data_IF_263043507407
#
_entry.id   IF_263043507407
#
_cell.length_a   1.000
_cell.length_b   1.000
_cell.length_c   1.000
_cell.angle_alpha   90.00
_cell.angle_beta   90.00
_cell.angle_gamma   90.00
#
_symmetry.space_group_name_H-M   'P 1'
#
loop_
_entity.id
_entity.type
_entity.pdbx_description
1 polymer ?
#
# COMPACT_ATOMS: atom_id res chain seq x y z
N UNK A 1 12.25 -12.08 12.15
CA UNK A 1 11.52 -10.78 11.33
C UNK A 1 10.24 -11.59 11.44
N UNK A 2 9.04 -10.49 11.42
CA UNK A 2 7.86 -11.02 10.88
C UNK A 2 7.56 -10.57 9.58
N UNK A 3 6.77 -11.31 8.31
CA UNK A 3 6.61 -11.57 7.41
C UNK A 3 5.17 -10.28 7.10
N UNK A 4 5.47 -9.13 6.75
CA UNK A 4 4.04 -8.60 5.98
C UNK A 4 3.58 -9.10 5.30
N UNK A 5 2.21 -9.60 5.50
CA UNK A 5 1.34 -9.99 4.33
C UNK A 5 1.06 -9.32 3.33
N UNK A 6 1.05 -7.62 3.37
CA UNK A 6 1.02 -7.00 2.05
C UNK A 6 1.77 -6.69 1.23
N UNK A 7 2.93 -6.99 1.33
CA UNK A 7 4.12 -7.12 0.82
C UNK A 7 4.27 -8.78 0.17
N UNK A 8 3.99 -9.40 0.72
CA UNK A 8 4.21 -10.96 0.25
C UNK A 8 3.87 -11.53 -0.99
N UNK A 9 4.02 -12.07 -1.71
CA UNK A 9 3.64 -13.29 -3.04
C UNK A 9 2.67 -14.18 -2.36
N UNK A 10 2.16 -14.92 -2.93
CA UNK A 10 1.57 -16.48 -2.29
C UNK A 10 2.30 -17.33 -2.08
N UNK A 11 3.79 -17.33 -2.72
CA UNK A 11 4.74 -18.46 -1.83
C UNK A 11 5.23 -18.20 -0.87
N UNK A 12 5.15 -16.78 -0.56
CA UNK A 12 5.55 -16.50 0.34
C UNK A 12 4.23 -16.22 1.66
N UNK A 13 3.07 -16.55 1.45
CA UNK A 13 2.28 -17.22 2.21
C UNK A 13 2.36 -18.71 2.31
N UNK A 14 2.76 -18.99 1.14
CA UNK A 14 2.93 -20.74 1.34
C UNK A 14 3.89 -21.07 2.54
N UNK A 15 4.36 -20.62 1.92
CA UNK A 15 6.05 -20.90 3.06
C UNK A 15 5.52 -20.82 4.55
N UNK A 16 4.79 -19.71 4.74
CA UNK A 16 4.37 -19.03 6.51
C UNK A 16 3.75 -19.98 6.71
N UNK A 17 2.58 -20.91 6.09
CA UNK A 17 1.47 -21.59 6.30
C UNK A 17 2.24 -23.08 6.35
N UNK A 18 3.51 -23.19 5.79
CA UNK A 18 3.95 -24.79 5.85
C UNK A 18 4.61 -25.01 7.13
N UNK A 19 5.62 -23.49 7.69
CA UNK A 19 6.32 -23.34 9.02
C UNK A 19 5.50 -23.14 9.92
N UNK A 20 4.33 -23.13 9.40
CA UNK A 20 2.81 -22.87 10.76
C UNK A 20 2.40 -24.41 10.98
N UNK A 21 2.69 -25.68 10.20
CA UNK A 21 2.25 -26.72 10.72
C UNK A 21 0.49 -26.25 10.02
N UNK A 22 0.19 -25.36 9.28
CA UNK A 22 -1.23 -25.45 9.23
C UNK A 22 -1.77 -26.05 7.21
N UNK A 23 -3.05 -26.39 7.29
CA UNK A 23 -3.22 -26.37 6.40
C UNK A 23 -3.15 -25.91 4.95
N UNK A 24 -2.17 -25.82 3.91
CA UNK A 24 -2.16 -25.17 2.63
C UNK A 24 -2.74 -24.32 2.49
N UNK A 25 -4.12 -24.68 1.69
CA UNK A 25 -5.37 -23.98 1.32
C UNK A 25 -5.53 -22.87 2.19
N UNK A 26 -5.38 -22.54 3.18
CA UNK A 26 -4.98 -21.43 4.27
C UNK A 26 -4.41 -20.41 3.63
N UNK A 27 -3.27 -20.83 2.48
CA UNK A 27 -2.44 -19.32 2.41
C UNK A 27 -3.13 -19.12 0.81
N UNK A 28 -3.57 -19.69 0.32
CA UNK A 28 -5.00 -18.81 -0.75
C UNK A 28 -5.69 -18.29 -0.46
N UNK A 29 -6.65 -18.83 0.63
CA UNK A 29 -7.73 -17.94 1.73
C UNK A 29 -6.98 -16.27 2.12
N UNK A 30 -5.81 -16.50 2.63
CA UNK A 30 -4.89 -15.51 3.33
C UNK A 30 -4.53 -14.39 2.03
N UNK A 31 -4.24 -15.18 1.19
CA UNK A 31 -3.71 -14.19 0.20
C UNK A 31 -5.06 -13.48 -0.68
N UNK A 32 -6.23 -14.28 -0.64
CA UNK A 32 -7.24 -13.53 -1.09
C UNK A 32 -8.01 -12.50 0.38
N UNK A 33 -7.89 -12.61 1.41
CA UNK A 33 -8.21 -11.90 1.85
C UNK A 33 -7.65 -10.14 2.29
N UNK A 34 -6.08 -10.62 2.16
CA UNK A 34 -5.05 -9.50 1.76
C UNK A 34 -5.59 -8.62 0.50
N UNK A 35 -5.14 -9.59 -0.30
CA UNK A 35 -4.52 -9.03 -1.83
C UNK A 35 -6.00 -8.83 -2.64
N UNK A 36 -7.15 -9.56 -2.39
CA UNK A 36 -8.34 -9.93 -3.01
C UNK A 36 -9.52 -9.02 -2.36
N UNK A 37 -9.31 -8.64 -1.01
CA UNK A 37 -10.54 -7.88 -0.03
C UNK A 37 -9.90 -7.03 0.73
N UNK A 38 -8.65 -6.26 0.64
CA UNK A 38 -8.13 -5.12 1.29
C UNK A 38 -8.43 -5.55 2.50
N UNK A 39 -8.38 -6.44 3.23
CA UNK A 39 -8.25 -6.72 4.71
C UNK A 39 -7.19 -5.50 5.41
N UNK A 40 -7.50 -4.82 6.87
CA UNK A 40 -5.80 -4.33 7.70
C UNK A 40 -6.42 -4.95 9.02
N UNK A 41 -6.99 -5.75 9.31
CA UNK A 41 -7.10 -6.32 10.80
C UNK A 41 -7.56 -8.03 10.25
N UNK A 42 -6.67 -8.68 10.67
CA UNK A 42 -6.97 -10.31 11.01
C UNK A 42 -8.50 -10.26 11.49
N UNK A 43 -8.98 -9.87 12.50
CA UNK A 43 -10.34 -9.71 12.09
C UNK A 43 -11.61 -9.94 11.40
N UNK A 44 -11.01 -9.44 10.29
CA UNK A 44 -12.10 -8.95 9.44
C UNK A 44 -12.14 -10.51 8.79
N UNK A 45 -11.21 -11.66 8.84
CA UNK A 45 -11.15 -12.41 8.33
C UNK A 45 -11.91 -13.74 8.36
N UNK A 46 -13.24 -13.60 8.70
CA UNK A 46 -14.62 -14.11 8.68
C UNK A 46 -14.34 -16.06 8.99
N UNK A 47 -13.78 -16.42 7.85
CA UNK A 47 -13.85 -17.68 7.10
C UNK A 47 -12.40 -18.32 7.89
N UNK A 48 -11.40 -17.57 8.41
CA UNK A 48 -10.38 -17.85 9.13
C UNK A 48 -10.76 -18.25 10.65
N UNK A 49 -10.88 -19.31 11.69
CA UNK A 49 -10.78 -19.76 13.15
C UNK A 49 -9.95 -18.47 13.80
N UNK A 50 -10.09 -18.35 15.22
CA UNK A 50 -9.63 -17.16 15.98
C UNK A 50 -8.27 -17.89 16.21
N UNK A 51 -8.38 -18.82 16.79
CA UNK A 51 -6.46 -19.62 16.56
C UNK A 51 -5.69 -19.37 15.63
N UNK A 52 -5.94 -19.40 14.63
CA UNK A 52 -5.25 -19.36 13.06
C UNK A 52 -5.33 -17.86 13.23
N UNK A 53 -5.77 -16.88 13.60
CA UNK A 53 -5.72 -15.42 13.63
C UNK A 53 -4.79 -15.26 14.24
N UNK A 54 -5.10 -15.79 15.77
CA UNK A 54 -3.97 -14.99 17.08
C UNK A 54 -2.22 -15.91 16.41
N UNK A 55 -2.54 -17.44 16.21
CA UNK A 55 -0.95 -17.58 15.40
C UNK A 55 -0.43 -16.64 14.28
N UNK A 56 -1.46 -15.89 13.49
CA UNK A 56 -1.02 -15.20 12.31
C UNK A 56 -0.26 -13.60 12.99
N UNK A 57 -1.12 -13.44 13.78
CA UNK A 57 -0.41 -12.29 14.66
C UNK A 57 0.79 -12.21 15.27
N UNK A 58 1.32 -13.39 15.51
CA UNK A 58 2.38 -13.40 16.51
C UNK A 58 3.66 -13.92 15.29
N UNK A 59 3.31 -14.61 14.31
CA UNK A 59 4.05 -14.59 12.97
C UNK A 59 4.08 -13.86 11.81
N UNK A 60 3.36 -12.71 11.71
CA UNK A 60 3.45 -11.84 10.58
C UNK A 60 1.98 -10.86 10.76
N UNK A 61 2.25 -9.59 9.79
CA UNK A 61 1.64 -8.45 10.50
C UNK A 61 0.77 -8.16 8.86
N UNK A 62 -0.32 -7.09 9.01
CA UNK A 62 -0.36 -6.27 7.41
C UNK A 62 0.19 -5.19 7.74
N UNK A 63 0.61 -4.21 6.93
CA UNK A 63 1.27 -2.77 6.87
C UNK A 63 -0.23 -2.11 6.74
N UNK A 64 -0.66 -0.98 7.24
CA UNK A 64 -1.55 -0.41 6.80
C UNK A 64 -0.92 1.17 6.99
N UNK A 65 -0.68 1.50 6.33
CA UNK A 65 -0.80 3.30 6.15
C UNK A 65 -1.55 4.17 6.80
N UNK A 66 -1.63 5.25 7.24
CA UNK A 66 -2.43 5.97 7.76
C UNK A 66 -2.76 7.03 6.39
N UNK A 67 -3.83 7.07 6.72
CA UNK A 67 -4.53 7.98 6.03
C UNK A 67 -4.75 9.55 6.36
N UNK A 68 -3.50 10.85 6.21
CA UNK A 68 -3.30 11.93 6.53
C UNK A 68 -3.86 13.04 6.34
N UNK A 69 -4.14 12.68 5.06
CA UNK A 69 -4.97 13.40 3.86
C UNK A 69 -5.59 13.51 2.56
N UNK A 70 -6.91 13.79 2.70
CA UNK A 70 -7.95 13.42 1.35
C UNK A 70 -8.28 14.90 0.85
N UNK A 71 -7.91 14.91 -0.67
CA UNK A 71 -8.65 16.07 -1.29
C UNK A 71 -8.77 15.84 -1.93
N UNK A 72 -10.57 16.11 -3.11
CA UNK A 72 -11.04 16.27 -3.87
C UNK A 72 -10.57 17.34 -5.22
N UNK A 73 -10.89 16.63 -6.27
CA UNK A 73 -10.88 17.89 -7.40
C UNK A 73 -12.23 18.60 -7.05
N UNK A 74 -12.35 19.77 -7.97
CA UNK A 74 -13.57 20.51 -8.19
C UNK A 74 -15.05 19.66 -8.72
N UNK A 75 -14.76 18.65 -9.76
CA UNK A 75 -15.56 17.59 -10.34
C UNK A 75 -15.81 16.62 -9.32
N UNK A 76 -15.19 16.12 -8.21
CA UNK A 76 -15.08 14.85 -7.46
C UNK A 76 -14.60 13.99 -8.28
N UNK A 77 -14.18 13.66 -9.78
CA UNK A 77 -13.43 12.56 -10.56
C UNK A 77 -11.97 12.21 -10.37
N UNK A 78 -11.51 13.48 -9.12
CA UNK A 78 -10.00 12.93 -8.87
C UNK A 78 -10.09 13.03 -7.64
N UNK A 79 -9.03 12.18 -6.88
CA UNK A 79 -9.10 12.31 -5.78
C UNK A 79 -7.50 11.95 -5.35
N UNK A 80 -6.69 12.78 -4.43
CA UNK A 80 -5.48 12.67 -3.56
C UNK A 80 -5.43 11.93 -2.13
N UNK A 81 -4.72 11.62 -2.07
CA UNK A 81 -4.51 10.88 -0.95
C UNK A 81 -2.86 10.96 0.17
N UNK A 82 -2.65 11.79 1.54
CA UNK A 82 -1.58 11.44 1.79
C UNK A 82 -1.18 10.50 3.11
N UNK A 83 -0.68 9.61 2.65
CA UNK A 83 -0.21 8.60 3.22
C UNK A 83 0.83 8.28 4.50
N UNK A 84 0.94 8.06 5.13
CA UNK A 84 2.06 7.48 6.39
C UNK A 84 2.00 6.51 6.53
N UNK A 85 3.17 5.98 6.05
CA UNK A 85 3.72 4.72 6.63
C UNK A 85 4.66 4.23 7.91
N UNK A 86 4.70 3.17 8.13
CA UNK A 86 4.69 3.21 9.86
C UNK A 86 6.66 3.61 10.07
N UNK A 87 7.41 3.73 9.45
CA UNK A 87 8.47 4.49 9.25
C UNK A 87 8.39 5.73 9.18
N UNK A 88 7.24 6.38 9.08
CA UNK A 88 7.27 8.04 9.56
C UNK A 88 7.40 8.75 7.76
N UNK A 89 7.97 8.00 7.00
CA UNK A 89 7.43 8.44 5.46
C UNK A 89 6.31 8.58 5.16
N UNK A 90 6.45 9.60 3.88
CA UNK A 90 5.14 10.19 3.55
C UNK A 90 5.20 9.89 1.76
N UNK A 91 3.85 9.54 1.73
CA UNK A 91 3.62 9.68 -0.12
C UNK A 91 2.40 9.79 -0.78
N UNK A 92 2.84 10.63 -1.44
CA UNK A 92 1.19 10.98 -2.37
C UNK A 92 0.63 9.57 -3.23
N UNK A 93 -0.96 9.34 -3.64
CA UNK A 93 -1.18 8.95 -4.44
C UNK A 93 -3.17 9.38 -5.06
N UNK A 94 -2.78 9.06 -6.04
CA UNK A 94 -4.39 9.83 -7.10
C UNK A 94 -4.72 8.90 -7.42
N UNK A 95 -6.34 9.05 -7.23
CA UNK A 95 -7.09 8.08 -7.51
C UNK A 95 -7.67 9.23 -8.62
N UNK A 96 -7.81 8.76 -10.14
CA UNK A 96 -8.47 9.60 -11.23
C UNK A 96 -9.46 8.32 -11.63
N UNK A 97 -10.92 9.09 -12.05
CA UNK A 97 -12.25 8.46 -12.55
C UNK A 97 -12.76 8.67 -13.70
N UNK A 98 -12.48 8.11 -15.11
CA UNK A 98 -12.87 8.61 -15.78
C UNK A 98 -14.57 7.95 -16.67
N UNK A 99 -15.56 8.47 -16.30
CA UNK A 99 -16.36 8.01 -17.10
C UNK A 99 -16.93 8.12 -18.94
N UNK A 100 -16.85 7.35 -19.05
CA UNK A 100 -16.95 7.31 -20.95
C UNK A 100 -18.29 6.76 -21.42
N UNK A 101 -19.07 7.35 -22.37
CA UNK A 101 -20.45 7.21 -22.86
C UNK A 101 -19.95 5.79 -23.83
N UNK A 102 -19.11 5.73 -24.36
CA UNK A 102 -18.87 5.33 -25.42
C UNK A 102 -17.71 3.59 -25.01
N UNK A 103 -17.52 4.07 -23.60
CA UNK A 103 -16.52 2.38 -23.49
C UNK A 103 -17.19 2.41 -22.19
N UNK A 104 -16.05 1.44 -21.94
CA UNK A 104 -16.07 0.82 -20.24
C UNK A 104 -15.45 2.25 -19.66
N UNK A 105 -16.28 2.57 -18.40
CA UNK A 105 -15.33 3.43 -17.38
C UNK A 105 -14.10 2.98 -16.74
N UNK A 106 -12.85 3.66 -16.98
CA UNK A 106 -11.78 3.57 -16.48
C UNK A 106 -11.12 4.31 -15.11
N UNK A 107 -10.92 4.04 -14.23
CA UNK A 107 -10.02 4.43 -13.22
C UNK A 107 -8.20 4.38 -13.59
N UNK A 108 -7.83 5.22 -12.84
CA UNK A 108 -6.08 5.21 -13.33
C UNK A 108 -5.43 5.51 -11.41
N UNK A 109 -4.32 5.50 -11.33
CA UNK A 109 -3.64 5.30 -9.98
C UNK A 109 -2.86 5.74 -10.03
N UNK A 110 -1.78 7.05 -9.85
CA UNK A 110 -0.92 7.49 -9.79
C UNK A 110 -0.30 6.88 -8.61
N UNK A 111 0.92 6.37 -8.88
CA UNK A 111 1.75 5.42 -7.82
C UNK A 111 2.68 6.10 -7.37
N UNK A 112 3.22 6.23 -6.33
CA UNK A 112 4.77 7.14 -6.42
C UNK A 112 5.25 5.88 -5.89
N UNK A 113 6.89 5.85 -6.21
CA UNK A 113 7.47 4.68 -6.23
C UNK A 113 8.64 4.85 -5.51
N UNK A 114 9.06 6.04 -4.51
CA UNK A 114 9.78 6.62 -3.87
C UNK A 114 8.93 7.61 -2.72
N UNK A 115 9.66 7.74 -1.79
CA UNK A 115 9.47 8.75 -0.76
C UNK A 115 10.52 9.79 -0.85
N UNK A 116 9.76 10.89 -1.87
CA UNK A 116 10.85 11.68 -2.32
C UNK A 116 11.82 11.25 -3.81
N UNK A 117 12.23 12.41 -4.20
CA UNK A 117 13.24 11.81 -5.24
C UNK A 117 14.71 12.71 -5.35
N UNK A 118 15.57 11.71 -5.06
CA UNK A 118 16.86 12.46 -4.95
C UNK A 118 17.16 12.55 -7.00
N UNK A 119 16.72 12.69 -7.93
CA UNK A 119 17.12 12.98 -9.05
C UNK A 119 17.47 14.15 -9.70
N UNK A 120 17.19 15.33 -8.61
CA UNK A 120 17.40 16.60 -8.82
C UNK A 120 16.92 16.92 -9.80
N UNK A 121 15.17 17.24 -10.41
CA UNK A 121 15.22 17.71 -11.48
C UNK A 121 14.99 19.54 -11.01
N UNK A 122 16.13 20.36 -11.86
CA UNK A 122 16.41 21.45 -12.07
C UNK A 122 15.51 21.85 -13.22
N UNK A 123 14.15 21.78 -13.07
CA UNK A 123 13.18 22.47 -13.74
C UNK A 123 12.75 23.95 -13.41
N UNK A 124 12.96 24.92 -14.47
CA UNK A 124 13.26 26.07 -14.07
C UNK A 124 11.92 26.80 -13.92
N UNK A 125 11.12 26.42 -13.06
CA UNK A 125 9.97 27.24 -12.54
C UNK A 125 10.52 28.10 -11.48
N UNK A 126 9.98 29.65 -11.82
CA UNK A 126 10.79 30.64 -10.74
C UNK A 126 9.78 30.87 -9.74
N UNK A 127 10.27 30.65 -8.55
CA UNK A 127 10.04 31.01 -7.24
C UNK A 127 9.05 30.15 -6.06
N UNK A 128 8.82 28.65 -6.96
CA UNK A 128 8.15 27.52 -6.05
C UNK A 128 8.73 26.55 -6.11
N UNK A 129 9.46 25.92 -4.64
CA UNK A 129 9.49 24.53 -4.36
C UNK A 129 8.61 23.89 -4.79
N UNK A 130 8.22 23.48 -5.75
CA UNK A 130 6.91 22.32 -6.33
C UNK A 130 8.02 20.91 -6.26
N UNK A 131 8.23 20.98 -4.53
CA UNK A 131 8.20 19.60 -3.97
C UNK A 131 8.34 20.42 -2.17
N UNK A 132 7.02 19.71 -1.69
CA UNK A 132 7.25 20.34 -0.23
C UNK A 132 6.85 19.64 0.56
N UNK A 133 7.17 18.66 1.90
CA UNK A 133 8.95 18.69 2.18
C UNK A 133 9.16 17.07 1.92
N UNK A 134 9.78 16.71 1.25
CA UNK A 134 10.48 15.57 1.84
C UNK A 134 10.88 15.92 3.10
N UNK A 135 10.55 15.47 4.25
CA UNK A 135 11.08 15.51 5.70
C UNK A 135 12.85 15.76 5.58
N UNK A 136 12.83 16.87 5.98
CA UNK A 136 14.27 17.29 6.50
C UNK A 136 14.98 15.76 6.95
N UNK A 137 15.49 14.80 6.37
CA UNK A 137 16.83 13.90 7.12
C UNK A 137 17.98 14.52 6.46
N UNK A 138 18.44 15.22 6.83
CA UNK A 138 19.81 15.22 7.25
C UNK A 138 20.17 14.18 7.75
N UNK A 139 21.39 13.28 7.33
CA UNK A 139 21.77 12.06 7.15
C UNK A 139 20.74 10.96 7.38
N UNK A 140 21.23 10.42 6.53
CA UNK A 140 21.35 8.84 5.85
C UNK A 140 21.00 8.34 4.77
N UNK A 141 22.29 8.64 3.84
CA UNK A 141 21.82 7.95 2.16
C UNK A 141 23.12 7.09 2.55
N UNK A 142 22.62 5.78 1.51
CA UNK A 142 23.08 4.60 1.24
C UNK A 142 22.77 3.23 2.24
N UNK A 143 21.43 3.08 1.35
CA UNK A 143 21.27 1.99 1.59
C UNK A 143 19.67 1.06 0.99
N UNK A 144 18.89 2.45 1.07
CA UNK A 144 17.27 2.20 0.99
C UNK A 144 16.56 2.36 -0.76
N UNK A 145 17.71 1.71 -1.56
CA UNK A 145 17.01 2.18 -3.12
C UNK A 145 16.48 0.61 -3.37
N UNK A 146 15.94 -0.25 -2.57
CA UNK A 146 15.08 -1.08 -2.91
C UNK A 146 13.84 -1.17 -1.07
N UNK A 147 12.76 -0.31 -1.27
CA UNK A 147 12.23 -0.46 0.00
C UNK A 147 11.19 -1.67 -0.66
N UNK A 148 10.61 -2.21 0.65
CA UNK A 148 9.37 -3.15 0.74
C UNK A 148 8.64 -2.21 -0.17
N UNK A 149 8.14 -1.12 0.15
CA UNK A 149 7.26 -0.21 -0.16
C UNK A 149 6.66 -0.80 -1.81
N UNK A 150 7.92 -1.09 -2.60
CA UNK A 150 7.25 -1.32 -4.01
C UNK A 150 5.48 -2.50 -4.60
N UNK A 151 6.16 -3.18 -3.33
CA UNK A 151 5.37 -4.01 -3.64
C UNK A 151 3.72 -4.24 -2.42
N UNK A 152 4.09 -3.33 -1.36
CA UNK A 152 3.49 -3.02 -0.46
C UNK A 152 2.36 -1.47 -1.01
N UNK A 153 3.32 -0.22 -1.53
CA UNK A 153 2.53 0.29 -2.49
C UNK A 153 1.37 0.51 -3.45
N UNK A 154 1.67 -0.78 -4.50
CA UNK A 154 0.91 -1.46 -5.81
C UNK A 154 -0.42 -2.33 -4.61
N UNK A 155 -0.19 -3.04 -4.01
CA UNK A 155 -1.11 -4.00 -3.07
C UNK A 155 -2.11 -2.90 -2.15
N UNK A 156 -1.73 -2.01 -1.47
CA UNK A 156 -2.51 -0.72 -1.13
C UNK A 156 -3.24 -0.20 -1.43
N UNK A 157 -2.55 0.31 -2.92
CA UNK A 157 -3.30 1.05 -4.03
C UNK A 157 -4.37 0.28 -4.70
N UNK A 158 -4.28 -1.44 -4.68
CA UNK A 158 -5.13 -2.03 -4.95
C UNK A 158 -6.19 -2.19 -3.93
N UNK A 159 -6.23 -2.56 -2.81
CA UNK A 159 -6.63 -1.97 -1.83
C UNK A 159 -7.63 -0.67 -1.59
N UNK A 160 -6.88 0.53 -1.79
CA UNK A 160 -7.47 1.91 -1.65
C UNK A 160 -8.83 1.54 -3.08
N UNK A 161 -8.57 1.07 -4.32
CA UNK A 161 -9.42 0.83 -5.35
C UNK A 161 -10.76 -0.28 -4.53
N UNK A 162 -10.48 -1.30 -3.93
CA UNK A 162 -11.27 -2.31 -3.16
C UNK A 162 -12.32 -1.81 -2.16
N UNK A 163 -11.47 -0.49 -1.71
CA UNK A 163 -12.25 -0.11 -0.45
C UNK A 163 -13.61 1.12 -0.71
N UNK A 164 -12.68 2.11 -1.51
CA UNK A 164 -13.07 3.94 -2.15
C UNK A 164 -14.04 3.45 -3.60
N UNK A 165 -14.21 2.42 -4.34
CA UNK A 165 -14.91 2.14 -4.93
C UNK A 165 -15.94 1.17 -4.80
#
# INVERSE_FOLDING_TARGET
MLLDLLGADLNDMEDLIDKLNLPRFRAKQIFHWVHGKGVVSFDEMGNIPRNIRDILREHSFITAPELVAKSLSKGGDTVKFLLKFPDGEMVETVLMTYEREESRNRNTVCVSTQAGCNMGWYGKKKGEKLMLPAVNLEEKLEEKIISPANNILLNFMYWIFIIFL
#
